data_IF_177056064383
#
_entry.id   IF_177056064383
#
_cell.length_a   1.000
_cell.length_b   1.000
_cell.length_c   1.000
_cell.angle_alpha   90.00
_cell.angle_beta   90.00
_cell.angle_gamma   90.00
#
_symmetry.space_group_name_H-M   'P 1'
#
loop_
_entity.id
_entity.type
_entity.pdbx_description
1 polymer ?
#
# COMPACT_ATOMS: atom_id res chain seq x y z
N UNK A 1 7.79 -5.88 30.22
CA UNK A 1 8.71 -4.77 30.63
C UNK A 1 9.74 -4.64 29.82
N UNK A 2 10.77 -5.18 29.63
CA UNK A 2 12.25 -5.59 29.61
C UNK A 2 12.14 -5.96 28.12
N UNK A 3 11.65 -7.12 27.46
CA UNK A 3 11.45 -7.10 26.29
C UNK A 3 10.91 -5.65 25.52
N UNK A 4 10.10 -4.89 26.13
CA UNK A 4 9.83 -3.58 25.51
C UNK A 4 10.79 -2.50 25.36
N UNK A 5 11.47 -2.58 26.88
CA UNK A 5 12.75 -1.85 26.50
C UNK A 5 13.91 -1.82 26.08
N UNK A 6 13.73 -3.66 25.95
CA UNK A 6 14.61 -3.86 24.66
C UNK A 6 14.55 -3.29 23.12
N UNK A 7 13.06 -3.39 22.69
CA UNK A 7 12.61 -2.90 21.20
C UNK A 7 12.80 -1.41 21.38
N UNK A 8 12.47 -0.58 22.49
CA UNK A 8 12.73 0.66 22.28
C UNK A 8 14.45 1.10 22.40
N UNK A 9 14.80 0.63 23.45
CA UNK A 9 16.34 1.66 23.61
C UNK A 9 17.17 0.70 22.91
N UNK A 10 17.65 -0.26 22.97
CA UNK A 10 18.21 -1.93 21.83
C UNK A 10 17.74 -1.58 20.33
N UNK A 11 16.64 -1.87 19.82
CA UNK A 11 16.62 -2.01 18.61
C UNK A 11 15.75 -0.93 18.02
N UNK A 12 15.63 0.47 18.76
CA UNK A 12 15.13 1.64 18.16
C UNK A 12 13.89 1.71 17.69
N UNK A 13 13.12 0.87 17.96
CA UNK A 13 11.20 0.89 17.26
C UNK A 13 10.82 1.48 18.43
N UNK A 14 10.48 2.83 18.17
CA UNK A 14 9.64 3.30 19.16
C UNK A 14 8.12 3.75 18.54
N UNK A 15 7.97 2.97 17.47
CA UNK A 15 6.55 3.06 17.17
C UNK A 15 5.60 1.47 17.90
N UNK A 16 4.50 2.26 19.24
CA UNK A 16 3.91 1.21 19.56
C UNK A 16 3.02 0.20 18.46
N UNK A 17 3.03 0.38 17.87
CA UNK A 17 2.23 -0.66 16.52
C UNK A 17 3.16 -1.60 16.04
N UNK A 18 4.33 -1.18 15.94
CA UNK A 18 5.56 -1.82 15.54
C UNK A 18 5.81 -3.01 16.46
N UNK A 19 5.71 -2.90 18.04
CA UNK A 19 6.43 -3.30 19.23
C UNK A 19 5.30 -4.48 18.77
N UNK A 20 3.79 -4.03 19.70
CA UNK A 20 2.81 -4.95 19.69
C UNK A 20 2.53 -5.48 18.35
N UNK A 21 2.69 -5.09 16.79
CA UNK A 21 3.09 -6.53 15.84
C UNK A 21 3.99 -7.25 16.34
N UNK A 22 5.19 -6.92 17.23
CA UNK A 22 6.11 -8.15 17.34
C UNK A 22 5.57 -9.68 18.46
N UNK A 23 4.53 -8.91 19.48
CA UNK A 23 4.45 -9.53 20.21
C UNK A 23 3.13 -10.48 19.75
N UNK A 24 2.29 -9.99 19.02
CA UNK A 24 0.85 -10.76 18.52
C UNK A 24 1.12 -12.38 18.21
N UNK A 25 2.16 -12.96 17.98
CA UNK A 25 2.22 -14.60 17.87
C UNK A 25 2.46 -15.16 19.24
N UNK A 26 3.34 -14.49 20.45
CA UNK A 26 3.20 -14.83 21.93
C UNK A 26 1.58 -14.32 22.15
N UNK A 27 0.67 -14.05 21.74
CA UNK A 27 -0.52 -13.61 22.39
C UNK A 27 -1.07 -14.77 21.79
N UNK A 28 -1.15 -15.20 20.59
CA UNK A 28 -1.68 -15.87 19.96
C UNK A 28 -1.40 -17.31 20.50
N UNK A 29 -0.30 -17.95 20.64
CA UNK A 29 0.33 -19.06 21.50
C UNK A 29 -0.08 -19.26 22.62
N UNK A 30 -0.35 -18.49 23.73
CA UNK A 30 -0.96 -17.98 25.02
C UNK A 30 -2.45 -18.74 24.54
N UNK A 31 -3.21 -17.89 23.98
CA UNK A 31 -4.32 -17.97 23.70
C UNK A 31 -5.02 -18.77 22.83
N UNK A 32 -4.09 -19.91 22.26
CA UNK A 32 -4.58 -21.26 21.67
C UNK A 32 -3.91 -22.58 23.30
N UNK A 33 -2.84 -21.59 23.96
CA UNK A 33 -2.87 -22.85 25.00
C UNK A 33 -3.92 -23.19 26.01
N UNK A 34 -4.34 -21.78 26.05
CA UNK A 34 -5.64 -21.67 27.01
C UNK A 34 -6.80 -22.63 26.31
N UNK A 35 -7.34 -21.93 25.40
CA UNK A 35 -8.51 -22.87 24.45
C UNK A 35 -8.20 -24.25 24.87
N UNK A 36 -6.76 -24.88 24.45
CA UNK A 36 -6.72 -26.43 24.66
C UNK A 36 -5.99 -26.88 25.81
N UNK A 37 -6.68 -26.57 27.07
CA UNK A 37 -6.33 -26.66 28.18
C UNK A 37 -4.81 -26.89 28.58
N UNK A 38 -3.43 -26.50 27.66
CA UNK A 38 -2.19 -26.45 27.76
C UNK A 38 -1.68 -25.70 28.90
N UNK A 39 -2.70 -24.76 29.21
CA UNK A 39 -1.97 -23.88 29.83
C UNK A 39 -3.29 -23.17 31.21
N UNK A 40 -3.01 -23.02 32.21
CA UNK A 40 -4.35 -22.32 32.66
C UNK A 40 -4.20 -21.21 32.72
N UNK A 41 -5.64 -20.84 32.76
CA UNK A 41 -6.29 -19.24 32.31
C UNK A 41 -5.91 -18.66 33.55
N UNK A 42 -5.51 -18.83 34.82
CA UNK A 42 -5.02 -18.51 36.06
C UNK A 42 -3.60 -17.67 35.82
N UNK A 43 -2.67 -18.70 35.01
CA UNK A 43 -1.63 -17.64 33.88
C UNK A 43 -1.16 -17.22 32.85
N UNK A 44 -2.51 -16.93 32.07
CA UNK A 44 -2.75 -16.54 31.04
C UNK A 44 -3.10 -15.13 31.09
N UNK A 45 -4.18 -14.96 31.79
CA UNK A 45 -5.18 -14.14 31.77
C UNK A 45 -4.08 -12.41 32.47
N UNK A 46 -3.34 -12.32 33.67
CA UNK A 46 -2.69 -11.50 34.03
C UNK A 46 -1.50 -11.17 32.56
N UNK A 47 -1.15 -12.22 31.61
CA UNK A 47 -0.15 -12.08 31.06
C UNK A 47 -1.55 -10.74 29.30
N UNK A 48 -1.74 -11.58 29.06
CA UNK A 48 -3.16 -11.08 28.20
C UNK A 48 -3.74 -9.93 28.68
N UNK A 49 -4.25 -9.59 29.68
CA UNK A 49 -4.86 -8.07 30.44
C UNK A 49 -3.55 -6.85 29.87
N UNK A 50 -2.28 -7.43 30.01
CA UNK A 50 -1.23 -6.49 29.77
C UNK A 50 -0.50 -6.72 28.51
N UNK A 51 -0.66 -7.05 27.88
CA UNK A 51 -0.08 -7.78 26.70
C UNK A 51 0.12 -6.43 25.39
N UNK A 52 -0.88 -5.71 25.74
CA UNK A 52 -0.61 -4.51 24.61
C UNK A 52 -0.48 -3.23 24.99
N UNK A 53 0.54 -2.61 24.71
CA UNK A 53 1.40 -1.50 25.10
C UNK A 53 0.34 -0.48 24.91
N UNK A 54 -0.69 0.02 26.16
CA UNK A 54 -2.05 1.35 25.80
C UNK A 54 -2.02 2.45 25.44
N UNK A 55 -2.56 2.60 25.02
CA UNK A 55 -2.44 4.32 24.65
C UNK A 55 -1.90 5.27 25.29
N UNK A 56 -1.91 4.96 26.98
CA UNK A 56 -1.83 5.66 28.09
C UNK A 56 0.01 5.49 28.61
N UNK A 57 0.61 4.86 27.74
CA UNK A 57 1.93 4.07 28.26
C UNK A 57 3.09 5.47 28.10
N UNK A 58 4.17 5.45 29.05
CA UNK A 58 5.07 6.29 28.27
C UNK A 58 5.86 6.25 26.88
N UNK A 59 5.61 5.22 26.53
CA UNK A 59 5.92 4.64 25.14
C UNK A 59 4.98 5.78 23.84
N UNK A 60 4.37 7.03 23.84
CA UNK A 60 4.16 7.46 23.08
C UNK A 60 5.35 8.65 22.34
N UNK A 61 5.78 7.91 21.63
CA UNK A 61 6.54 9.00 20.77
C UNK A 61 5.32 9.63 19.99
N UNK A 62 5.82 10.86 19.78
CA UNK A 62 5.36 11.63 18.38
C UNK A 62 5.79 10.75 17.46
N UNK A 63 4.40 11.45 16.26
CA UNK A 63 4.83 10.78 15.34
C UNK A 63 6.04 10.96 14.77
N UNK A 64 7.12 10.11 14.53
CA UNK A 64 8.31 10.38 13.77
C UNK A 64 7.75 11.65 12.21
N UNK A 65 8.48 12.32 11.89
CA UNK A 65 8.06 12.56 10.44
C UNK A 65 8.54 11.38 9.62
N UNK A 66 8.86 10.59 9.72
CA UNK A 66 9.13 8.74 8.76
C UNK A 66 7.44 8.77 9.10
N UNK A 67 6.51 9.01 9.91
CA UNK A 67 5.36 8.54 9.56
C UNK A 67 4.34 9.41 9.07
N UNK A 68 4.74 10.21 8.28
CA UNK A 68 4.13 11.37 7.20
C UNK A 68 3.90 10.62 6.11
N UNK A 69 2.86 10.72 5.69
CA UNK A 69 2.29 10.22 4.20
C UNK A 69 3.67 10.50 3.18
N UNK A 70 4.20 9.48 2.50
CA UNK A 70 5.05 9.92 1.91
C UNK A 70 4.49 9.69 0.40
N UNK A 71 4.71 11.30 -0.79
CA UNK A 71 3.86 11.09 -1.96
C UNK A 71 4.61 12.18 -2.77
N UNK A 72 5.07 11.56 -4.37
CA UNK A 72 5.40 12.69 -5.27
C UNK A 72 4.37 14.24 -5.36
N UNK A 73 4.49 14.75 -5.31
CA UNK A 73 3.60 15.71 -6.18
C UNK A 73 3.58 15.72 -7.78
N UNK A 74 2.42 16.45 -8.24
CA UNK A 74 2.02 16.05 -9.74
C UNK A 74 3.54 16.34 -10.86
N UNK A 75 4.12 17.28 -10.42
CA UNK A 75 5.24 17.71 -11.14
C UNK A 75 6.78 16.62 -10.89
N UNK A 76 6.34 16.33 -9.62
CA UNK A 76 7.77 15.13 -9.08
C UNK A 76 7.54 13.65 -10.06
N UNK A 77 6.27 13.56 -10.07
CA UNK A 77 5.64 12.68 -10.64
C UNK A 77 5.56 12.31 -12.01
N UNK A 78 5.31 13.67 -12.82
CA UNK A 78 5.87 13.63 -14.15
C UNK A 78 7.22 13.50 -14.11
N UNK A 79 7.98 13.69 -13.96
CA UNK A 79 9.60 14.32 -13.60
C UNK A 79 10.28 12.87 -13.53
N UNK A 80 9.42 12.18 -12.70
CA UNK A 80 9.85 10.70 -12.38
C UNK A 80 9.35 9.71 -13.58
N UNK A 81 8.66 9.60 -14.40
CA UNK A 81 7.73 9.44 -15.30
C UNK A 81 8.47 9.65 -16.82
N UNK A 82 9.48 10.75 -17.15
CA UNK A 82 9.76 11.21 -17.63
C UNK A 82 11.74 10.62 -17.50
N UNK A 83 12.13 10.30 -16.96
CA UNK A 83 13.52 10.07 -16.01
C UNK A 83 13.37 8.61 -16.33
N UNK A 84 11.94 7.68 -15.62
CA UNK A 84 12.14 6.38 -16.22
C UNK A 84 12.14 5.75 -17.55
N UNK A 85 11.62 6.71 -18.34
CA UNK A 85 11.68 6.43 -20.05
C UNK A 85 13.11 6.28 -20.25
N UNK A 86 14.06 6.42 -20.08
CA UNK A 86 15.50 6.53 -20.29
C UNK A 86 16.31 4.98 -19.45
N UNK A 87 15.38 4.50 -18.84
CA UNK A 87 15.99 3.17 -18.20
C UNK A 87 16.04 2.27 -19.23
N UNK A 88 17.63 1.61 -19.00
CA UNK A 88 17.62 0.22 -19.71
C UNK A 88 16.88 -1.20 -19.21
N UNK A 89 17.42 -1.04 -18.37
CA UNK A 89 17.42 -2.57 -16.97
C UNK A 89 16.15 -3.09 -17.33
N UNK A 90 15.78 -4.03 -18.33
CA UNK A 90 14.60 -4.81 -18.55
C UNK A 90 13.64 -5.30 -16.93
N UNK A 91 14.26 -5.60 -16.11
CA UNK A 91 13.74 -5.87 -15.11
C UNK A 91 13.20 -4.39 -14.07
N UNK A 92 14.36 -3.59 -14.31
CA UNK A 92 14.00 -2.36 -13.84
C UNK A 92 13.06 -1.67 -14.31
N UNK A 93 12.44 -2.24 -16.29
CA UNK A 93 11.37 -1.64 -16.58
C UNK A 93 10.13 -1.89 -16.52
N UNK A 94 9.99 -3.52 -16.18
CA UNK A 94 8.93 -3.95 -15.64
C UNK A 94 8.39 -3.87 -14.17
N UNK A 95 9.00 -2.87 -13.45
CA UNK A 95 8.90 -2.13 -12.01
C UNK A 95 8.31 -1.17 -12.13
N UNK A 96 8.99 -0.41 -12.94
CA UNK A 96 8.26 0.61 -13.29
C UNK A 96 7.05 1.36 -13.83
N UNK A 97 7.05 0.19 -14.95
CA UNK A 97 5.37 -0.26 -15.74
C UNK A 97 4.44 -0.51 -14.39
N UNK A 98 4.60 -1.37 -13.58
CA UNK A 98 3.46 -1.85 -12.23
C UNK A 98 3.85 -0.59 -11.09
N UNK A 99 4.71 0.26 -10.87
CA UNK A 99 4.70 1.30 -10.49
C UNK A 99 3.78 2.39 -11.15
N UNK A 100 3.67 2.49 -12.39
CA UNK A 100 3.23 4.01 -13.27
C UNK A 100 1.72 3.17 -13.27
N UNK A 101 1.81 1.94 -13.69
CA UNK A 101 0.23 1.43 -13.83
C UNK A 101 -0.68 1.20 -12.14
N UNK A 102 0.06 1.30 -11.22
CA UNK A 102 -0.53 0.92 -10.35
C UNK A 102 -1.44 2.51 -9.59
N UNK A 103 -0.71 4.11 -10.04
CA UNK A 103 -0.59 5.08 -9.80
C UNK A 103 -1.57 5.71 -10.87
N UNK A 104 -1.82 4.83 -12.60
CA UNK A 104 -2.87 5.18 -12.73
C UNK A 104 -4.22 4.60 -13.20
N UNK A 105 -4.49 3.64 -12.06
CA UNK A 105 -5.03 2.70 -12.09
C UNK A 105 -5.48 2.82 -10.62
N UNK A 106 -5.70 4.18 -10.44
CA UNK A 106 -5.99 4.64 -8.56
C UNK A 106 -5.59 3.81 -7.35
N UNK A 107 -4.47 3.69 -8.00
CA UNK A 107 -3.89 3.94 -6.72
C UNK A 107 -3.74 2.06 -6.24
N UNK A 108 -3.62 1.68 -7.48
CA UNK A 108 -4.00 -0.31 -7.04
C UNK A 108 -2.23 -0.49 -6.12
N UNK A 109 -2.56 -1.66 -4.80
CA UNK A 109 -1.70 -2.16 -4.20
C UNK A 109 -0.87 -3.02 -4.99
N UNK A 110 0.22 -3.64 -4.93
CA UNK A 110 1.29 -3.83 -5.30
C UNK A 110 0.74 -5.59 -5.78
N UNK A 111 0.35 -6.01 -4.51
CA UNK A 111 -0.29 -7.28 -4.51
C UNK A 111 -1.38 -7.56 -5.67
N UNK A 112 -2.41 -6.42 -5.78
CA UNK A 112 -3.20 -6.28 -7.01
C UNK A 112 -2.81 -6.33 -8.05
N UNK A 113 -1.52 -5.56 -8.52
CA UNK A 113 -0.92 -5.40 -10.07
C UNK A 113 0.33 -6.45 -10.09
N UNK A 114 0.33 -7.42 -9.08
CA UNK A 114 1.38 -8.59 -9.41
C UNK A 114 0.37 -9.81 -9.61
N UNK A 115 -1.11 -9.89 -9.27
CA UNK A 115 -1.84 -10.86 -9.58
C UNK A 115 -3.08 -10.35 -10.73
N UNK A 116 -2.71 -8.92 -11.52
CA UNK A 116 -3.26 -8.53 -12.31
C UNK A 116 -3.51 -9.67 -13.65
N UNK A 117 -4.34 -10.27 -13.89
CA UNK A 117 -4.80 -11.10 -15.18
C UNK A 117 -5.39 -10.56 -16.12
N UNK A 118 -4.94 -11.10 -17.94
CA UNK A 118 -5.43 -10.33 -18.81
C UNK A 118 -6.78 -9.95 -19.10
N UNK A 119 -8.00 -11.41 -18.05
CA UNK A 119 -9.14 -11.58 -18.05
C UNK A 119 -9.70 -10.71 -17.44
N UNK A 120 -9.10 -9.42 -16.40
CA UNK A 120 -9.53 -8.40 -15.51
C UNK A 120 -9.44 -6.78 -16.24
N UNK A 121 -9.08 -6.91 -17.89
CA UNK A 121 -9.21 -5.71 -18.13
C UNK A 121 -10.09 -5.94 -19.71
N UNK A 122 -11.04 -4.77 -19.67
CA UNK A 122 -11.43 -4.93 -21.23
C UNK A 122 -11.18 -3.56 -21.69
N UNK A 123 -10.31 -3.90 -22.86
CA UNK A 123 -9.33 -2.88 -23.85
C UNK A 123 -10.66 -1.93 -24.22
N UNK A 124 -12.13 -2.65 -24.77
CA UNK A 124 -12.68 -1.31 -25.78
C UNK A 124 -13.56 -0.89 -24.14
N UNK A 125 -14.03 -1.31 -23.63
CA UNK A 125 -14.35 -0.20 -22.61
C UNK A 125 -13.68 0.74 -21.76
N UNK A 126 -12.19 -0.05 -21.73
CA UNK A 126 -11.06 0.79 -21.10
C UNK A 126 -11.51 0.83 -19.57
N UNK A 127 -11.87 -0.53 -18.92
CA UNK A 127 -11.98 -0.74 -17.60
C UNK A 127 -11.04 -2.11 -16.81
N UNK A 128 -10.54 -1.87 -15.83
CA UNK A 128 -10.16 -2.88 -15.24
C UNK A 128 -11.45 -3.66 -14.01
N UNK A 129 -11.59 -4.47 -13.95
CA UNK A 129 -12.76 -5.10 -12.83
C UNK A 129 -11.92 -6.13 -12.29
N UNK A 130 -11.97 -5.98 -10.85
CA UNK A 130 -10.93 -6.74 -10.17
C UNK A 130 -11.40 -7.19 -8.41
N UNK A 131 -11.72 -8.29 -8.45
CA UNK A 131 -11.67 -8.36 -6.90
C UNK A 131 -10.01 -8.20 -6.51
N UNK A 132 -10.00 -6.91 -5.31
CA UNK A 132 -8.70 -7.12 -4.41
C UNK A 132 -8.46 -7.64 -3.63
N UNK A 133 -6.79 -8.04 -3.45
CA UNK A 133 -6.94 -9.32 -2.80
C UNK A 133 -7.02 -9.23 -1.23
N UNK A 134 -6.53 -7.93 -0.72
CA UNK A 134 -6.38 -7.51 1.00
C UNK A 134 -8.23 -6.68 1.03
N UNK A 135 -8.93 -7.08 0.19
CA UNK A 135 -10.18 -6.32 0.93
C UNK A 135 -10.99 -7.60 1.35
N UNK A 136 -11.78 -7.28 2.46
CA UNK A 136 -12.95 -8.06 3.24
C UNK A 136 -13.84 -8.27 2.11
N UNK A 137 -14.57 -7.29 1.51
CA UNK A 137 -15.51 -7.25 0.09
C UNK A 137 -15.15 -8.19 -0.79
N UNK A 138 -16.07 -8.99 -0.94
CA UNK A 138 -15.47 -9.70 -2.46
C UNK A 138 -16.24 -9.20 -3.57
N UNK A 139 -16.50 -7.85 -3.80
CA UNK A 139 -17.23 -7.41 -4.87
C UNK A 139 -15.82 -6.69 -5.79
N UNK A 140 -15.54 -6.79 -7.16
CA UNK A 140 -15.02 -6.06 -8.09
C UNK A 140 -15.10 -4.97 -7.63
N UNK A 141 -14.09 -4.11 -7.87
CA UNK A 141 -14.04 -2.58 -8.09
C UNK A 141 -14.02 -2.83 -9.37
N UNK A 142 -14.64 -1.57 -10.21
CA UNK A 142 -14.11 -0.80 -11.23
C UNK A 142 -13.40 0.31 -11.41
N UNK A 143 -12.21 -0.06 -12.09
CA UNK A 143 -11.77 1.27 -12.26
C UNK A 143 -11.16 1.37 -13.88
N UNK A 144 -11.82 2.94 -14.29
CA UNK A 144 -11.74 3.54 -15.81
C UNK A 144 -10.07 3.97 -15.80
N UNK A 145 -9.82 3.26 -17.06
CA UNK A 145 -8.18 3.47 -17.71
C UNK A 145 -8.21 4.29 -18.31
N UNK A 146 -7.31 5.70 -17.85
CA UNK A 146 -6.58 6.46 -18.59
C UNK A 146 -5.53 6.03 -19.69
N UNK A 147 -5.26 6.99 -20.66
CA UNK A 147 -4.26 6.78 -21.71
C UNK A 147 -2.90 6.16 -21.32
N UNK A 148 -2.88 6.43 -20.37
CA UNK A 148 -1.06 6.59 -19.55
C UNK A 148 -1.44 4.54 -19.01
N UNK A 149 -2.27 4.46 -18.62
CA UNK A 149 -2.89 2.84 -18.10
C UNK A 149 -2.61 2.17 -19.31
N UNK A 150 -3.66 2.32 -20.56
CA UNK A 150 -3.83 2.13 -21.57
C UNK A 150 -2.68 1.56 -23.02
N UNK A 151 -1.47 2.07 -22.55
CA UNK A 151 -0.26 2.50 -23.17
C UNK A 151 0.72 1.74 -22.26
N UNK A 152 0.77 1.42 -21.17
CA UNK A 152 1.61 -0.03 -20.12
C UNK A 152 0.89 -1.12 -21.03
N UNK A 153 -0.42 -1.25 -20.76
CA UNK A 153 -1.24 -2.62 -21.08
C UNK A 153 -1.01 -2.95 -22.20
N UNK A 154 -0.80 -2.21 -23.50
CA UNK A 154 -0.96 -2.29 -24.89
C UNK A 154 0.44 -2.77 -25.05
N UNK A 155 1.58 -2.22 -24.39
CA UNK A 155 2.90 -2.52 -24.51
C UNK A 155 3.26 -4.09 -23.83
N UNK A 156 2.64 -4.19 -22.81
CA UNK A 156 3.00 -5.31 -22.26
C UNK A 156 2.22 -6.46 -23.04
N UNK A 157 0.67 -6.31 -23.59
CA UNK A 157 0.26 -7.51 -24.32
C UNK A 157 0.62 -7.82 -25.40
N UNK A 158 1.97 -6.41 -26.22
CA UNK A 158 2.52 -6.80 -27.02
C UNK A 158 4.24 -7.75 -26.79
N UNK A 159 4.14 -8.04 -25.76
CA UNK A 159 5.39 -8.70 -24.86
C UNK A 159 4.71 -9.52 -25.24
N UNK A 160 4.05 -10.16 -24.53
CA UNK A 160 3.35 -11.66 -24.18
C UNK A 160 3.99 -12.68 -23.51
N UNK A 161 4.84 -11.83 -22.18
CA UNK A 161 5.51 -12.84 -21.83
C UNK A 161 4.92 -14.19 -20.99
N UNK A 162 3.55 -14.04 -20.55
CA UNK A 162 2.78 -14.60 -20.01
C UNK A 162 1.37 -14.36 -20.35
N UNK A 163 0.71 -15.65 -20.73
CA UNK A 163 -0.70 -15.97 -21.50
C UNK A 163 -1.49 -15.18 -20.44
N UNK A 164 -1.70 -15.60 -18.60
CA UNK A 164 -2.40 -15.16 -17.60
C UNK A 164 -2.24 -13.69 -16.95
N UNK A 165 -1.03 -13.61 -16.35
CA UNK A 165 -0.70 -12.63 -16.05
C UNK A 165 0.06 -11.49 -16.43
N UNK A 166 -0.44 -9.72 -16.77
CA UNK A 166 -0.07 -9.19 -16.91
C UNK A 166 1.53 -8.76 -16.89
N UNK A 167 2.02 -8.51 -15.85
CA UNK A 167 3.40 -8.31 -15.70
C UNK A 167 4.47 -9.06 -15.35
N UNK A 168 3.80 -10.46 -15.68
CA UNK A 168 4.70 -11.61 -15.48
C UNK A 168 5.79 -12.12 -14.52
N UNK A 169 4.73 -11.25 -13.23
CA UNK A 169 5.75 -11.49 -12.20
C UNK A 169 5.36 -13.24 -10.99
N UNK A 170 4.19 -13.63 -11.57
CA UNK A 170 3.75 -14.93 -11.51
C UNK A 170 3.58 -15.86 -12.67
N UNK A 171 4.14 -17.09 -12.70
CA UNK A 171 4.03 -18.51 -13.64
C UNK A 171 2.76 -18.57 -14.07
N UNK A 172 2.37 -18.74 -15.04
CA UNK A 172 1.04 -18.91 -15.56
C UNK A 172 0.24 -20.15 -14.85
N UNK A 173 0.83 -21.46 -14.29
CA UNK A 173 0.08 -22.23 -13.43
C UNK A 173 -0.11 -22.16 -11.97
N UNK A 174 0.09 -20.72 -11.45
CA UNK A 174 0.28 -20.58 -9.80
C UNK A 174 -1.58 -20.21 -9.57
N UNK A 175 -1.18 -20.89 -8.47
CA UNK A 175 -2.52 -20.91 -7.52
C UNK A 175 -2.86 -20.09 -6.56
N UNK A 176 -3.46 -18.96 -7.39
CA UNK A 176 -4.25 -17.86 -6.55
C UNK A 176 -5.08 -18.25 -5.22
N UNK A 177 -5.35 -19.34 -5.35
CA UNK A 177 -6.37 -20.06 -3.71
C UNK A 177 -5.17 -20.78 -2.71
N UNK A 178 -4.47 -20.81 -3.08
CA UNK A 178 -3.22 -21.10 -2.19
C UNK A 178 -2.85 -19.66 -1.55
N UNK A 179 -3.13 -19.55 -0.34
CA UNK A 179 -3.15 -18.28 0.45
C UNK A 179 -1.33 -18.41 0.90
N UNK A 180 -1.25 -18.99 1.59
CA UNK A 180 0.19 -19.46 2.03
C UNK A 180 0.92 -18.69 0.89
N UNK A 181 0.94 -19.71 0.35
CA UNK A 181 2.34 -19.03 -1.58
C UNK A 181 1.91 -18.13 -1.92
N UNK A 182 1.20 -17.42 -2.15
CA UNK A 182 0.43 -16.20 -2.00
C UNK A 182 1.24 -14.90 -1.48
N UNK A 183 0.99 -15.43 0.04
CA UNK A 183 1.64 -14.59 0.90
C UNK A 183 3.22 -14.51 0.93
N UNK A 184 3.75 -15.39 1.02
CA UNK A 184 5.22 -15.69 0.74
C UNK A 184 5.64 -14.97 -0.62
N UNK A 185 5.19 -15.71 -2.30
CA UNK A 185 5.64 -14.93 -2.95
C UNK A 185 5.24 -13.22 -3.07
N UNK A 186 3.96 -12.97 -2.29
CA UNK A 186 3.80 -11.27 -2.45
C UNK A 186 5.23 -10.59 -1.22
N UNK A 187 5.21 -11.61 -0.12
CA UNK A 187 6.33 -10.66 0.43
C UNK A 187 7.91 -10.34 0.13
N UNK A 188 8.24 -11.81 -0.90
CA UNK A 188 9.39 -12.03 -1.52
C UNK A 188 9.51 -10.48 -2.99
N UNK A 189 8.45 -10.77 -3.42
CA UNK A 189 8.06 -9.62 -4.78
C UNK A 189 8.26 -7.84 -3.57
N UNK A 190 7.57 -8.04 -2.93
CA UNK A 190 7.53 -6.78 -2.41
C UNK A 190 9.20 -6.21 -1.94
N UNK A 191 9.71 -6.76 -1.71
CA UNK A 191 10.81 -6.48 -0.61
C UNK A 191 11.92 -6.54 -2.26
N UNK A 192 11.97 -6.78 -3.44
CA UNK A 192 12.51 -6.80 -4.33
C UNK A 192 12.04 -5.82 -5.46
N UNK A 193 11.04 -5.52 -5.49
CA UNK A 193 10.55 -4.33 -6.13
C UNK A 193 10.77 -2.62 -5.63
N UNK A 194 10.36 -2.75 -3.96
CA UNK A 194 10.88 -1.41 -3.44
C UNK A 194 12.21 -1.48 -3.34
N UNK A 195 13.08 -2.02 -4.04
CA UNK A 195 14.25 -2.00 -3.49
C UNK A 195 14.86 -1.55 -4.71
N UNK A 196 14.45 -2.00 -6.21
CA UNK A 196 14.40 -1.26 -7.29
C UNK A 196 14.28 0.43 -7.32
N UNK A 197 13.18 0.46 -7.13
CA UNK A 197 12.26 1.83 -7.02
C UNK A 197 12.70 2.67 -6.27
N UNK A 198 13.42 2.04 -4.79
CA UNK A 198 14.29 3.10 -4.22
C UNK A 198 15.56 3.63 -4.73
N UNK A 199 16.24 2.51 -5.42
CA UNK A 199 17.63 2.96 -6.50
C UNK A 199 17.09 3.90 -7.35
N UNK A 200 16.19 3.80 -8.31
CA UNK A 200 15.59 4.25 -9.30
C UNK A 200 15.17 5.64 -8.98
N UNK A 201 14.38 6.06 -8.14
CA UNK A 201 14.36 7.28 -7.14
C UNK A 201 15.53 7.89 -7.00
N UNK A 202 16.50 7.51 -6.07
CA UNK A 202 17.63 7.81 -5.87
C UNK A 202 18.43 8.65 -6.97
N UNK A 203 18.53 7.42 -7.83
CA UNK A 203 19.75 8.15 -9.05
C UNK A 203 18.44 9.33 -9.83
N UNK A 204 17.36 9.20 -9.99
CA UNK A 204 16.55 10.54 -10.14
C UNK A 204 16.74 11.79 -9.11
N UNK A 205 17.30 11.57 -8.43
CA UNK A 205 17.39 12.33 -7.14
C UNK A 205 16.33 13.24 -6.43
N UNK A 206 15.16 12.35 -6.44
CA UNK A 206 13.98 12.42 -5.81
C UNK A 206 13.95 12.83 -3.97
N UNK A 207 13.23 13.68 -3.56
CA UNK A 207 13.28 14.10 -2.43
C UNK A 207 12.26 12.89 -0.95
N UNK A 208 12.18 11.88 -1.73
CA UNK A 208 11.64 10.68 -0.92
C UNK A 208 12.01 9.45 -1.45
N UNK A 209 11.97 8.48 -0.52
CA UNK A 209 12.24 7.14 -0.98
C UNK A 209 11.49 6.14 -1.65
N UNK A 210 11.02 6.46 -2.98
CA UNK A 210 10.13 6.06 -3.75
C UNK A 210 9.90 4.11 -3.34
N UNK A 211 8.65 4.09 -3.17
CA UNK A 211 8.25 2.14 -3.02
C UNK A 211 6.63 2.17 -3.85
N UNK A 212 6.22 1.25 -3.96
CA UNK A 212 4.96 0.99 -4.49
C UNK A 212 3.90 1.91 -3.72
N UNK A 213 3.83 1.83 -2.09
CA UNK A 213 2.91 3.05 -2.07
C UNK A 213 3.14 4.10 -1.78
N UNK A 214 4.29 4.76 -2.63
CA UNK A 214 4.26 6.26 -3.04
C UNK A 214 3.69 6.29 -3.72
N UNK A 215 3.17 5.69 -5.52
CA UNK A 215 2.60 5.45 -6.51
C UNK A 215 1.21 5.53 -5.79
N UNK A 216 0.41 4.51 -4.62
CA UNK A 216 -0.72 4.92 -4.23
C UNK A 216 -0.90 6.27 -3.53
N UNK A 217 -0.28 6.67 -2.35
CA UNK A 217 -0.45 8.02 -1.33
C UNK A 217 -0.47 8.84 -2.78
N UNK A 218 0.53 9.26 -3.84
CA UNK A 218 0.56 10.02 -4.75
C UNK A 218 -1.17 9.92 -5.35
N UNK A 219 -1.55 9.05 -6.07
CA UNK A 219 -2.85 9.31 -6.34
C UNK A 219 -3.98 9.58 -5.88
N UNK A 220 -3.66 9.23 -4.71
CA UNK A 220 -4.81 9.25 -3.28
C UNK A 220 -4.50 11.24 -3.37
N UNK A 221 -3.28 11.53 -2.56
CA UNK A 221 -3.19 13.00 -2.74
C UNK A 221 -3.96 13.94 -3.39
N UNK A 222 -3.25 13.65 -4.91
CA UNK A 222 -3.36 14.26 -6.23
C UNK A 222 -5.40 14.17 -6.11
N UNK A 223 -6.30 13.11 -6.14
CA UNK A 223 -7.49 13.00 -6.00
C UNK A 223 -8.13 13.82 -5.10
N UNK A 224 -7.37 14.01 -3.68
CA UNK A 224 -8.24 15.00 -2.54
C UNK A 224 -8.43 16.56 -3.15
N UNK A 225 -6.57 17.06 -3.84
CA UNK A 225 -6.27 18.16 -4.26
C UNK A 225 -7.39 18.29 -5.29
N UNK A 226 -7.92 17.62 -6.15
CA UNK A 226 -8.79 17.78 -7.47
C UNK A 226 -10.32 17.24 -7.46
N UNK A 227 -10.91 17.36 -5.60
CA UNK A 227 -12.12 17.48 -5.34
C UNK A 227 -12.68 15.94 -4.88
N UNK A 228 -12.42 14.70 -5.24
CA UNK A 228 -12.70 13.65 -5.47
C UNK A 228 -13.29 13.86 -3.48
N UNK A 229 -14.44 13.21 -3.73
CA UNK A 229 -14.87 13.09 -2.24
C UNK A 229 -13.91 11.38 -1.24
N UNK A 230 -13.79 11.84 0.10
CA UNK A 230 -12.98 10.86 0.99
C UNK A 230 -13.64 9.62 0.34
N UNK A 231 -15.26 9.52 0.90
CA UNK A 231 -16.05 8.04 0.19
C UNK A 231 -15.77 7.35 -1.22
N UNK A 232 -15.52 8.23 -2.43
CA UNK A 232 -15.11 7.63 -4.13
C UNK A 232 -13.65 7.57 -3.81
N UNK A 233 -12.59 8.23 -2.96
CA UNK A 233 -11.79 7.34 -2.93
C UNK A 233 -11.00 6.53 -2.06
N UNK A 234 -11.93 6.09 -1.03
CA UNK A 234 -11.94 4.69 0.01
C UNK A 234 -12.12 3.86 -0.94
N UNK A 235 -13.53 3.57 -1.73
CA UNK A 235 -14.18 2.44 -2.48
C UNK A 235 -13.02 2.24 -3.39
N UNK A 236 -12.18 3.03 -4.63
CA UNK A 236 -11.20 2.73 -5.32
C UNK A 236 -10.36 2.25 -4.79
N UNK A 237 -10.01 2.92 -3.53
CA UNK A 237 -8.43 2.55 -2.86
C UNK A 237 -8.41 0.99 -2.00
N UNK A 238 -10.07 0.79 -2.02
CA UNK A 238 -10.34 -0.85 -1.24
C UNK A 238 -9.89 -1.00 0.17
N UNK A 239 -10.60 0.41 0.91
CA UNK A 239 -10.17 0.36 1.74
C UNK A 239 -11.64 -0.25 3.15
N UNK A 240 -11.28 -0.79 3.89
CA UNK A 240 -12.62 -1.85 4.68
C UNK A 240 -13.28 -0.74 5.19
N UNK A 241 -12.59 0.92 5.43
CA UNK A 241 -13.88 1.57 5.89
C UNK A 241 -13.40 3.10 5.32
N UNK A 242 -14.39 4.11 5.61
CA UNK A 242 -13.97 5.60 5.71
C UNK A 242 -13.22 6.16 6.10
N UNK A 243 -13.52 5.86 7.62
CA UNK A 243 -12.06 6.13 8.67
C UNK A 243 -10.44 5.53 8.57
N UNK A 244 -10.07 4.65 7.91
CA UNK A 244 -8.88 4.47 7.49
C UNK A 244 -8.81 5.14 6.44
N UNK A 245 -9.39 5.46 5.56
CA UNK A 245 -8.89 7.09 4.54
C UNK A 245 -8.53 8.41 5.37
N UNK A 246 -9.44 8.29 5.80
CA UNK A 246 -9.55 9.91 6.65
C UNK A 246 -7.88 9.54 7.76
N UNK A 247 -8.34 9.04 8.45
CA UNK A 247 -6.70 8.93 9.47
C UNK A 247 -5.70 8.80 8.37
N UNK A 248 -5.09 8.53 7.60
CA UNK A 248 -4.23 8.02 6.45
C UNK A 248 -4.01 9.84 6.01
N UNK A 249 -4.90 10.08 5.13
CA UNK A 249 -5.03 11.52 4.75
C UNK A 249 -5.40 12.42 5.58
N UNK A 250 -5.89 12.49 6.86
CA UNK A 250 -6.45 13.75 7.55
C UNK A 250 -5.77 15.02 7.46
N UNK A 251 -4.40 15.04 7.11
CA UNK A 251 -3.33 16.25 6.65
C UNK A 251 -4.18 17.17 5.34
N UNK A 252 -3.85 16.56 4.70
CA UNK A 252 -4.27 16.69 3.19
C UNK A 252 -5.84 17.02 3.15
N UNK A 253 -6.89 16.54 3.77
CA UNK A 253 -8.33 17.11 3.69
C UNK A 253 -8.23 18.37 4.51
N UNK A 254 -7.65 18.38 5.94
CA UNK A 254 -7.07 19.67 6.67
C UNK A 254 -6.93 20.93 5.84
N UNK A 255 -5.83 20.70 4.93
CA UNK A 255 -5.22 21.48 4.15
C UNK A 255 -5.90 22.64 2.84
N UNK A 256 -6.66 20.87 2.32
CA UNK A 256 -8.16 20.96 1.21
C UNK A 256 -9.06 22.34 2.23
N UNK A 257 -9.68 21.89 3.22
CA UNK A 257 -10.40 22.97 3.40
C UNK A 257 -10.12 23.63 4.24
N UNK A 258 -8.94 24.33 4.59
CA UNK A 258 -8.54 25.25 4.85
C UNK A 258 -8.62 26.34 3.50
N UNK A 259 -7.91 26.22 2.11
CA UNK A 259 -8.49 26.77 1.12
C UNK A 259 -9.20 26.80 0.59
N UNK A 260 -10.48 25.85 0.45
CA UNK A 260 -11.56 26.01 0.14
C UNK A 260 -12.43 26.71 0.70
N UNK A 261 -12.61 27.34 2.30
CA UNK A 261 -12.86 28.07 3.03
C UNK A 261 -12.15 29.28 2.58
N UNK A 262 -10.93 29.76 2.19
CA UNK A 262 -10.21 31.15 2.03
C UNK A 262 -10.69 31.50 0.39
N UNK A 263 -10.80 30.45 -0.22
CA UNK A 263 -11.58 30.49 -1.60
C UNK A 263 -13.05 31.37 -1.71
N UNK A 264 -13.70 30.55 -0.90
CA UNK A 264 -15.31 31.19 -0.24
C UNK A 264 -15.44 32.41 0.24
N UNK A 265 -14.22 33.02 1.16
CA UNK A 265 -14.39 33.97 1.97
C UNK A 265 -13.58 34.95 1.07
N UNK A 266 -13.40 34.82 0.07
CA UNK A 266 -12.41 36.08 -1.10
C UNK A 266 -13.74 36.36 -2.17
N UNK A 267 -14.92 35.74 -2.42
CA UNK A 267 -16.31 36.07 -3.01
C UNK A 267 -16.66 37.17 -2.59
N UNK A 268 -16.40 37.54 -1.35
CA UNK A 268 -17.36 38.73 -0.78
C UNK A 268 -16.55 39.90 -0.94
#
# INVERSE_FOLDING_TARGET
DEYVNYRVNIKKNTSKEGINKTLVPLYLALDYGEKNGIVKKSVVAPILGNFLITRNTKYQSEPSEEEKTRYLTPEQMKYFYDYCKKVKSKNARIILDMFFFSYFACGLRLSDVITLEWKHIDFEKRLLSKVQVKTKRKAAVDIPLNSSAMEILERWKNYRLNDRFVFNRLPDDFDLNNQYKLFMTRNAQDKGVNRVLATVGRNAKLPITVTMHVARHSFAVKSINKGMSIYMLSKLLGHSSIAATEKTYAQFLQEKVSNDILVMNEEF
#
